data_IF_339626653108
#
_entry.id   IF_339626653108
#
_cell.length_a   1.000
_cell.length_b   1.000
_cell.length_c   1.000
_cell.angle_alpha   90.00
_cell.angle_beta   90.00
_cell.angle_gamma   90.00
#
_symmetry.space_group_name_H-M   'P 1'
#
loop_
_entity.id
_entity.type
_entity.pdbx_description
1 polymer ?
#
# COMPACT_ATOMS: atom_id res chain seq x y z
N UNK A 1 -25.48 13.37 39.16
CA UNK A 1 -24.42 12.22 39.37
C UNK A 1 -24.24 10.74 38.24
N UNK A 2 -25.92 10.54 37.74
CA UNK A 2 -25.78 9.24 36.51
C UNK A 2 -25.97 10.00 35.28
N UNK A 3 -26.27 11.53 34.58
CA UNK A 3 -26.02 12.26 33.44
C UNK A 3 -24.19 12.42 33.53
N UNK A 4 -23.18 12.25 34.62
CA UNK A 4 -22.04 12.56 34.13
C UNK A 4 -21.82 11.23 34.27
N UNK A 5 -22.21 9.81 34.46
CA UNK A 5 -21.49 8.99 34.06
C UNK A 5 -22.19 8.52 32.52
N UNK A 6 -23.30 8.85 32.01
CA UNK A 6 -23.70 8.70 31.22
C UNK A 6 -23.34 9.47 30.13
N UNK A 7 -22.52 10.72 29.92
CA UNK A 7 -21.71 11.61 29.35
C UNK A 7 -20.30 11.05 29.02
N UNK A 8 -19.70 10.27 30.02
CA UNK A 8 -18.49 9.53 29.90
C UNK A 8 -18.25 8.37 29.17
N UNK A 9 -19.49 7.57 29.03
CA UNK A 9 -19.36 6.39 29.06
C UNK A 9 -19.89 6.53 27.54
N UNK A 10 -20.51 7.48 27.01
CA UNK A 10 -20.75 7.42 25.41
C UNK A 10 -19.78 8.52 24.62
N UNK A 11 -19.00 9.35 25.50
CA UNK A 11 -17.64 9.80 24.83
C UNK A 11 -16.56 8.23 24.66
N UNK A 12 -16.37 7.50 25.54
CA UNK A 12 -15.85 6.18 25.50
C UNK A 12 -16.07 5.68 24.23
N UNK A 13 -17.19 5.52 24.18
CA UNK A 13 -17.90 4.28 23.28
C UNK A 13 -17.48 5.52 21.39
N UNK A 14 -17.50 6.33 21.82
CA UNK A 14 -17.19 7.20 20.59
C UNK A 14 -15.82 6.98 20.19
N UNK A 15 -15.02 7.56 21.42
CA UNK A 15 -14.09 7.43 20.77
C UNK A 15 -13.06 5.87 20.38
N UNK A 16 -13.43 4.94 21.35
CA UNK A 16 -13.64 3.73 20.97
C UNK A 16 -13.57 2.91 19.46
N UNK A 17 -14.95 3.72 18.80
CA UNK A 17 -15.97 3.39 17.44
C UNK A 17 -14.61 3.89 16.25
N UNK A 18 -14.72 5.59 16.22
CA UNK A 18 -13.83 6.13 16.03
C UNK A 18 -12.51 5.29 15.58
N UNK A 19 -11.51 4.64 16.56
CA UNK A 19 -10.55 4.38 17.16
C UNK A 19 -10.91 3.01 15.86
N UNK A 20 -11.64 1.78 16.36
CA UNK A 20 -11.89 1.01 15.60
C UNK A 20 -11.88 1.59 13.68
N UNK A 21 -12.68 2.75 13.25
CA UNK A 21 -12.98 2.68 12.15
C UNK A 21 -11.73 3.50 11.54
N UNK A 22 -10.80 3.93 11.79
CA UNK A 22 -9.47 4.77 11.51
C UNK A 22 -8.43 3.29 11.55
N UNK A 23 -8.78 2.56 12.58
CA UNK A 23 -7.37 1.31 12.60
C UNK A 23 -7.84 0.38 11.37
N UNK A 24 -9.55 0.06 10.92
CA UNK A 24 -9.77 -0.16 9.85
C UNK A 24 -9.34 0.29 8.68
N UNK A 25 -9.72 1.11 8.75
CA UNK A 25 -9.02 2.26 7.28
C UNK A 25 -7.97 2.00 6.85
N UNK A 26 -6.47 2.04 7.93
CA UNK A 26 -5.54 2.34 8.16
C UNK A 26 -4.76 0.77 7.09
N UNK A 27 -4.25 0.85 5.99
CA UNK A 27 -3.39 -0.22 5.57
C UNK A 27 -4.58 -0.79 4.23
N UNK A 28 -5.45 -0.02 3.90
CA UNK A 28 -6.36 -0.60 2.63
C UNK A 28 -6.16 -0.03 1.56
N UNK A 29 -5.90 -0.87 0.84
CA UNK A 29 -5.48 -0.69 -0.72
C UNK A 29 -6.83 0.00 -1.40
N UNK A 30 -6.48 1.34 -2.21
CA UNK A 30 -7.67 1.82 -2.63
C UNK A 30 -7.13 2.18 -3.80
N UNK A 31 -7.88 1.87 -4.72
CA UNK A 31 -7.86 1.68 -6.59
C UNK A 31 -7.44 3.48 -6.83
N UNK A 32 -6.45 3.96 -7.44
CA UNK A 32 -5.73 5.04 -8.00
C UNK A 32 -5.70 5.02 -9.56
N UNK A 33 -6.26 4.73 -10.40
CA UNK A 33 -6.60 5.13 -12.01
C UNK A 33 -5.59 6.28 -12.56
N UNK A 34 -4.11 6.07 -12.41
CA UNK A 34 -3.45 7.36 -13.41
C UNK A 34 -2.71 6.67 -14.38
N UNK A 35 -3.41 6.39 -15.82
CA UNK A 35 -2.63 5.89 -16.51
C UNK A 35 -1.32 6.99 -17.32
N UNK A 36 -0.09 5.99 -17.24
CA UNK A 36 1.41 6.59 -17.55
C UNK A 36 2.02 6.55 -16.63
N UNK A 37 3.41 6.30 -16.80
CA UNK A 37 4.66 5.90 -15.81
C UNK A 37 4.90 7.44 -15.75
N UNK A 38 4.36 7.70 -14.74
CA UNK A 38 4.79 9.73 -14.03
C UNK A 38 6.18 9.66 -14.02
N UNK A 39 6.94 10.59 -14.35
CA UNK A 39 8.31 11.13 -14.70
C UNK A 39 8.48 11.07 -13.08
N UNK A 40 8.10 11.51 -11.88
CA UNK A 40 8.44 11.11 -10.71
C UNK A 40 8.55 9.58 -10.65
N UNK A 41 7.59 8.56 -10.91
CA UNK A 41 8.04 7.42 -10.31
C UNK A 41 9.05 6.62 -11.37
N UNK A 42 9.64 7.66 -12.35
CA UNK A 42 10.91 7.32 -13.19
C UNK A 42 11.84 7.36 -12.50
N UNK A 43 11.93 8.87 -11.70
CA UNK A 43 12.97 9.47 -11.31
C UNK A 43 13.43 8.24 -9.39
N UNK A 44 12.24 7.79 -9.30
CA UNK A 44 12.52 6.85 -8.37
C UNK A 44 12.62 5.59 -8.45
N UNK A 45 13.21 5.03 -9.30
CA UNK A 45 13.54 3.84 -9.98
C UNK A 45 12.55 2.74 -10.51
N UNK A 46 11.50 3.05 -10.43
CA UNK A 46 10.41 2.84 -11.19
C UNK A 46 11.11 2.19 -12.69
N UNK A 47 10.56 1.02 -12.96
CA UNK A 47 10.58 0.87 -14.38
C UNK A 47 10.10 -0.10 -15.08
N UNK A 48 10.08 -0.32 -16.22
CA UNK A 48 9.27 -1.47 -17.38
C UNK A 48 10.07 -2.17 -17.02
N UNK A 49 9.02 -3.71 -16.96
CA UNK A 49 9.80 -5.31 -17.13
C UNK A 49 8.61 -5.94 -16.00
N UNK A 50 9.32 -5.37 -14.88
CA UNK A 50 7.79 -6.05 -13.62
C UNK A 50 6.77 -5.99 -14.35
N UNK A 51 6.21 -7.39 -13.92
CA UNK A 51 4.89 -7.28 -13.80
C UNK A 51 3.86 -6.23 -13.22
N UNK A 52 4.75 -6.73 -11.91
CA UNK A 52 4.26 -5.38 -10.68
C UNK A 52 4.89 -4.98 -9.88
N UNK A 53 5.58 -3.79 -9.50
CA UNK A 53 6.00 -2.90 -8.57
C UNK A 53 5.34 -2.72 -7.22
N UNK A 54 6.08 -3.08 -5.80
CA UNK A 54 5.62 -2.25 -5.01
C UNK A 54 6.38 -1.60 -4.72
N UNK A 55 6.29 -0.13 -4.78
CA UNK A 55 6.95 1.19 -4.34
C UNK A 55 6.15 1.92 -2.72
N UNK A 56 7.48 1.18 -1.76
CA UNK A 56 7.00 1.41 -0.20
C UNK A 56 8.27 2.91 -0.13
N UNK A 57 7.14 3.97 0.39
CA UNK A 57 7.97 4.91 1.10
C UNK A 57 7.64 4.58 2.59
N UNK A 58 9.28 4.93 3.14
CA UNK A 58 9.26 4.56 4.68
C UNK A 58 9.80 5.96 5.47
N UNK A 59 10.00 5.83 6.20
CA UNK A 59 10.83 6.70 7.27
C UNK A 59 11.85 5.93 8.18
N UNK A 60 13.11 6.76 8.66
CA UNK A 60 14.03 5.81 9.79
C UNK A 60 13.69 5.08 10.40
N UNK A 61 12.96 6.43 11.22
CA UNK A 61 12.31 5.89 12.82
C UNK A 61 10.92 5.22 12.62
N UNK A 62 10.55 4.99 11.70
CA UNK A 62 9.12 4.17 11.25
C UNK A 62 8.84 2.58 11.70
N UNK A 63 8.83 2.31 12.85
CA UNK A 63 8.78 1.07 12.94
C UNK A 63 7.61 -0.01 12.48
N UNK A 64 6.15 0.31 12.28
CA UNK A 64 5.46 -0.37 10.76
C UNK A 64 5.77 -0.51 9.57
N UNK A 65 7.02 0.86 9.23
CA UNK A 65 7.82 0.53 8.04
C UNK A 65 8.90 -0.58 7.51
N UNK A 66 9.24 -1.01 9.20
CA UNK A 66 10.00 -2.43 8.61
C UNK A 66 9.24 -3.41 8.65
N UNK A 67 7.91 -3.88 9.30
CA UNK A 67 7.09 -4.67 9.20
C UNK A 67 6.57 -4.61 7.81
N UNK A 68 6.44 -3.97 6.87
CA UNK A 68 5.97 -3.59 5.89
C UNK A 68 6.70 -4.16 4.74
N UNK A 69 7.97 -3.49 4.96
CA UNK A 69 9.47 -3.76 4.18
C UNK A 69 9.56 -5.61 3.99
N UNK A 70 9.63 -5.97 5.55
CA UNK A 70 9.72 -7.79 5.50
C UNK A 70 8.64 -8.03 4.49
N UNK A 71 7.53 -7.71 4.74
CA UNK A 71 6.42 -8.40 4.22
C UNK A 71 6.31 -8.13 2.68
N UNK A 72 6.68 -6.67 2.33
CA UNK A 72 6.92 -6.10 0.64
C UNK A 72 8.15 -7.12 -0.04
N UNK A 73 9.45 -7.34 0.50
CA UNK A 73 9.92 -8.17 0.02
C UNK A 73 9.90 -9.42 0.09
N UNK A 74 9.20 -10.36 1.27
CA UNK A 74 8.41 -11.71 0.93
C UNK A 74 8.17 -11.87 -0.35
N UNK A 75 6.55 -11.44 -0.56
CA UNK A 75 6.43 -11.13 -1.71
C UNK A 75 6.68 -11.16 -2.82
N UNK A 76 7.56 -10.16 -2.68
CA UNK A 76 8.77 -9.92 -4.05
C UNK A 76 9.35 -11.01 -4.17
N UNK A 77 10.08 -11.70 -3.52
CA UNK A 77 10.60 -13.26 -3.52
C UNK A 77 10.11 -14.33 -3.64
N UNK A 78 8.80 -14.34 -3.30
CA UNK A 78 7.96 -15.70 -3.74
C UNK A 78 6.86 -15.45 -4.61
N UNK A 79 6.70 -14.27 -5.08
CA UNK A 79 5.71 -13.74 -6.46
C UNK A 79 6.40 -14.24 -7.86
N UNK A 80 6.67 -14.61 -8.85
CA UNK A 80 7.07 -13.90 -9.57
C UNK A 80 6.76 -12.93 -10.28
N UNK A 81 7.43 -11.99 -10.71
CA UNK A 81 7.31 -10.75 -11.84
C UNK A 81 6.76 -9.51 -10.44
N UNK A 82 6.86 -10.28 -9.30
CA UNK A 82 6.82 -8.85 -8.36
C UNK A 82 7.91 -8.15 -7.94
N UNK A 83 8.84 -6.96 -7.96
CA UNK A 83 9.48 -5.97 -7.44
C UNK A 83 9.27 -5.72 -6.68
N UNK A 84 10.03 -5.11 -5.28
CA UNK A 84 9.74 -4.43 -4.37
C UNK A 84 10.96 -3.09 -4.64
N UNK A 85 10.12 -1.93 -3.96
CA UNK A 85 11.47 -1.07 -4.25
C UNK A 85 10.85 -0.12 -2.71
N UNK A 86 11.87 0.08 -2.22
CA UNK A 86 11.70 0.91 -0.84
C UNK A 86 12.51 2.62 -1.39
N UNK A 87 11.39 3.30 -0.66
CA UNK A 87 11.79 4.89 -0.89
C UNK A 87 12.49 5.70 0.47
N UNK A 88 12.54 6.35 1.09
CA UNK A 88 12.81 7.04 2.17
C UNK A 88 12.42 8.74 1.81
N UNK A 89 11.12 8.60 2.66
CA UNK A 89 10.32 9.91 2.23
C UNK A 89 10.79 11.06 2.27
N UNK A 90 11.87 10.89 3.28
CA UNK A 90 12.31 12.30 4.36
C UNK A 90 13.46 12.58 3.20
N UNK A 91 13.80 11.90 2.04
CA UNK A 91 15.20 12.11 0.94
C UNK A 91 14.68 12.70 0.18
N UNK A 92 13.01 12.50 -0.21
CA UNK A 92 12.28 12.79 -1.83
C UNK A 92 11.00 13.09 -1.36
N UNK A 93 11.27 14.72 -1.01
CA UNK A 93 9.80 14.74 -0.51
C UNK A 93 9.03 15.81 -1.31
N UNK A 94 9.66 16.17 -2.77
CA UNK A 94 9.20 16.01 -4.35
C UNK A 94 8.16 15.24 -4.32
N UNK A 95 8.58 13.62 -4.57
CA UNK A 95 7.82 12.91 -4.93
C UNK A 95 6.85 12.65 -3.85
N UNK A 96 7.17 12.56 -2.02
CA UNK A 96 6.37 12.90 -1.65
C UNK A 96 5.01 13.42 -1.86
N UNK A 97 5.44 14.89 -2.02
CA UNK A 97 4.35 16.05 -2.48
C UNK A 97 3.19 15.33 -3.93
N UNK A 98 4.40 15.20 -4.95
CA UNK A 98 3.47 14.72 -6.34
C UNK A 98 2.71 13.68 -5.97
N UNK A 99 2.76 12.96 -5.38
CA UNK A 99 2.15 11.29 -5.47
C UNK A 99 1.14 11.26 -4.03
N UNK A 100 1.17 12.45 -3.05
CA UNK A 100 0.06 12.68 -2.24
C UNK A 100 0.45 11.61 -1.02
N UNK A 101 1.45 11.91 -0.35
CA UNK A 101 1.98 10.79 0.43
C UNK A 101 1.69 11.31 1.79
N UNK A 102 1.05 11.33 2.77
CA UNK A 102 0.79 11.63 3.72
C UNK A 102 1.03 11.57 5.08
N UNK A 103 1.30 9.89 5.13
CA UNK A 103 1.59 8.74 6.31
C UNK A 103 3.39 7.44 5.81
N UNK A 104 3.56 7.54 6.44
CA UNK A 104 4.18 6.17 6.23
C UNK A 104 4.21 4.90 7.21
N UNK A 105 3.85 3.62 7.24
CA UNK A 105 4.19 3.50 5.39
C UNK A 105 3.44 3.67 4.46
N UNK A 106 3.62 3.93 3.19
CA UNK A 106 2.66 3.86 1.69
C UNK A 106 3.26 2.97 0.99
N UNK A 107 2.63 2.33 0.13
CA UNK A 107 2.75 1.05 -0.64
C UNK A 107 2.04 1.54 -1.86
N UNK A 108 2.50 1.98 -3.18
CA UNK A 108 2.14 1.73 -4.49
C UNK A 108 2.01 0.48 -4.99
N UNK A 109 1.01 0.31 -6.02
CA UNK A 109 0.98 -0.75 -6.69
C UNK A 109 1.01 -0.32 -7.99
N UNK A 110 2.09 -0.75 -8.73
CA UNK A 110 2.30 -0.18 -9.67
C UNK A 110 2.39 -1.55 -11.10
N UNK A 111 1.64 -1.18 -11.73
CA UNK A 111 1.63 -1.84 -13.10
C UNK A 111 2.77 -2.09 -14.08
N UNK A 112 3.04 -2.67 -14.54
CA UNK A 112 3.60 -3.30 -15.96
C UNK A 112 4.11 -1.96 -16.59
N UNK A 113 2.98 -0.99 -16.85
CA UNK A 113 2.62 0.01 -17.74
C UNK A 113 3.28 1.08 -17.44
N UNK A 114 3.68 1.14 -15.83
CA UNK A 114 3.78 2.15 -14.75
C UNK A 114 2.51 2.63 -14.26
N UNK A 115 1.87 2.29 -14.56
CA UNK A 115 0.54 3.03 -13.54
C UNK A 115 0.07 2.46 -12.59
N UNK A 116 -0.06 3.29 -11.36
CA UNK A 116 -0.36 3.23 -9.92
C UNK A 116 -2.04 2.85 -9.93
N UNK A 117 -2.01 1.71 -10.01
CA UNK A 117 -3.03 0.85 -9.76
C UNK A 117 -3.95 0.60 -8.27
N UNK A 118 -3.10 0.85 -7.60
CA UNK A 118 -3.50 0.43 -6.04
C UNK A 118 -2.60 1.11 -4.96
N UNK A 119 -3.27 1.41 -3.86
CA UNK A 119 -2.73 2.38 -2.94
C UNK A 119 -2.84 1.37 -1.54
N UNK A 120 -1.92 1.74 -0.34
CA UNK A 120 -2.27 1.26 0.81
C UNK A 120 -1.57 2.23 1.83
N UNK A 121 -2.57 3.12 2.22
CA UNK A 121 -1.92 4.16 3.38
C UNK A 121 -1.86 3.43 4.89
N UNK A 122 -0.79 3.26 5.21
CA UNK A 122 -0.17 2.60 6.78
C UNK A 122 -0.40 0.83 5.84
N UNK A 123 0.16 0.22 7.25
CA UNK A 123 0.76 -0.92 7.46
C UNK A 123 -0.66 -2.40 6.65
N UNK A 124 -0.49 -2.45 5.60
CA UNK A 124 -1.19 -3.67 4.55
C UNK A 124 -0.90 -4.98 5.51
N UNK A 125 -1.65 -5.76 5.45
CA UNK A 125 -1.85 -7.13 6.37
C UNK A 125 -1.28 -7.89 4.83
N UNK A 126 -0.99 -9.08 5.08
CA UNK A 126 -0.34 -9.88 4.53
C UNK A 126 -1.62 -10.11 3.45
N UNK A 127 -2.72 -10.85 3.32
CA UNK A 127 -3.68 -10.81 2.81
C UNK A 127 -4.41 -10.07 2.20
N UNK A 128 -4.33 -8.67 2.75
CA UNK A 128 -4.40 -7.58 2.20
C UNK A 128 -3.54 -7.48 0.35
N UNK A 129 -2.39 -7.75 0.94
CA UNK A 129 -1.38 -7.34 -0.29
C UNK A 129 -1.33 -8.36 -0.97
N UNK A 130 -1.74 -9.63 -0.89
CA UNK A 130 -1.46 -10.71 -1.98
C UNK A 130 -2.81 -10.57 -2.54
N UNK A 131 -4.05 -10.43 -1.78
CA UNK A 131 -5.38 -10.04 -2.25
C UNK A 131 -5.35 -8.82 -3.77
N UNK A 132 -4.46 -7.79 -3.73
CA UNK A 132 -4.15 -7.05 -4.60
C UNK A 132 -2.96 -7.34 -5.63
N UNK A 133 -1.84 -7.85 -5.33
CA UNK A 133 -1.03 -8.62 -5.95
C UNK A 133 -1.51 -9.41 -7.05
N UNK A 134 -2.63 -9.92 -6.42
CA UNK A 134 -3.09 -11.56 -6.97
C UNK A 134 -4.21 -11.02 -8.59
N UNK A 135 -4.93 -10.08 -7.76
CA UNK A 135 -5.87 -9.41 -8.98
C UNK A 135 -5.28 -8.69 -9.83
N UNK A 136 -3.97 -7.99 -9.77
CA UNK A 136 -3.21 -7.17 -10.84
C UNK A 136 -2.89 -8.00 -11.56
N UNK A 137 -1.27 -9.25 -11.30
CA UNK A 137 -0.87 -10.10 -11.68
C UNK A 137 -2.09 -10.53 -13.09
N UNK A 138 -1.22 -10.94 -14.57
CA UNK A 138 -1.86 -11.48 -15.49
C UNK A 138 -2.13 -13.23 -15.11
N UNK A 139 -3.11 -13.63 -14.72
CA UNK A 139 -3.95 -14.81 -14.64
C UNK A 139 -3.11 -15.49 -15.76
N UNK A 140 -2.39 -16.72 -15.47
CA UNK A 140 -1.85 -17.65 -16.75
C UNK A 140 -3.39 -18.12 -17.02
N UNK A 141 -3.00 -18.01 -18.70
CA UNK A 141 -4.22 -18.44 -19.56
C UNK A 141 -4.27 -19.76 -19.41
N UNK A 142 -5.34 -19.93 -18.56
CA UNK A 142 -5.81 -21.95 -19.00
C UNK A 142 -6.35 -22.47 -20.37
N UNK A 143 -5.26 -22.82 -20.65
CA UNK A 143 -4.56 -23.59 -22.00
C UNK A 143 -6.08 -24.67 -21.58
N UNK A 144 -7.60 -24.48 -22.28
CA UNK A 144 -8.12 -25.33 -22.69
C UNK A 144 -7.69 -25.94 -23.43
N UNK A 145 -7.05 -27.46 -23.34
CA UNK A 145 -6.70 -28.31 -24.18
C UNK A 145 -8.26 -29.22 -24.34
N UNK A 146 -8.52 -28.47 -25.85
CA UNK A 146 -10.20 -29.56 -26.43
C UNK A 146 -9.13 -30.48 -26.69
N UNK A 147 -9.91 -31.63 -26.00
CA UNK A 147 -9.48 -33.27 -26.55
C UNK A 147 -10.70 -33.55 -28.11
#
# INVERSE_FOLDING_TARGET
MLAGIVSVAAALVLATVVGLALRRRNGRFQGSPVPQLDPVLRGLGVTPGPDLTLLQFSTAFCGPCRTTRALCADVARTVPGVRHLEIDAESHLDAVRALDIWRTPTVLVIDRDGAIVSRASGAPSRAQLLGVVGAVLPQPETVTFTS
#
